data_IF_609743972342
#
_entry.id   IF_609743972342
#
_cell.length_a   1.000
_cell.length_b   1.000
_cell.length_c   1.000
_cell.angle_alpha   90.00
_cell.angle_beta   90.00
_cell.angle_gamma   90.00
#
_symmetry.space_group_name_H-M   'P 1'
#
loop_
_entity.id
_entity.type
_entity.pdbx_description
1 polymer ?
#
# COMPACT_ATOMS: atom_id res chain seq x y z
N UNK A 1 -4.70 -17.18 -0.47
CA UNK A 1 -5.55 -17.23 -1.45
C UNK A 1 -5.57 -15.51 -0.15
N UNK A 2 -5.78 -14.49 0.16
CA UNK A 2 -5.35 -13.76 0.61
C UNK A 2 -6.56 -13.06 1.45
N UNK A 3 -7.87 -13.55 2.36
CA UNK A 3 -8.94 -13.90 3.15
C UNK A 3 -9.22 -12.40 3.85
N UNK A 4 -7.54 -11.28 3.97
CA UNK A 4 -8.00 -10.40 4.61
C UNK A 4 -8.43 -9.35 4.02
N UNK A 5 -8.37 -9.15 2.89
CA UNK A 5 -9.09 -8.14 1.41
C UNK A 5 -10.77 -8.24 1.95
N UNK A 6 -11.23 -9.52 1.24
CA UNK A 6 -12.87 -9.63 1.75
C UNK A 6 -13.34 -9.23 2.63
N UNK A 7 -12.42 -9.92 3.72
CA UNK A 7 -12.73 -9.51 5.33
C UNK A 7 -13.16 -7.85 5.77
N UNK A 8 -12.16 -7.12 5.10
CA UNK A 8 -11.76 -5.56 5.55
C UNK A 8 -12.81 -4.85 4.54
N UNK A 9 -13.01 -5.27 3.25
CA UNK A 9 -14.23 -4.81 2.92
C UNK A 9 -15.16 -4.56 3.44
N UNK A 10 -15.53 -6.13 3.83
CA UNK A 10 -16.71 -6.29 4.56
C UNK A 10 -17.17 -5.58 5.91
N UNK A 11 -15.96 -5.26 7.05
CA UNK A 11 -16.10 -4.68 7.85
C UNK A 11 -16.45 -2.98 7.90
N UNK A 12 -15.63 -3.24 6.73
CA UNK A 12 -15.79 -1.17 6.41
C UNK A 12 -16.89 -1.23 6.12
N UNK A 13 -17.84 -1.80 5.47
CA UNK A 13 -19.41 -1.98 4.08
C UNK A 13 -20.18 -1.83 5.35
N UNK A 14 -20.26 -2.66 6.40
CA UNK A 14 -20.83 -2.66 7.87
C UNK A 14 -21.03 -1.59 8.84
N UNK A 15 -19.38 -1.34 8.99
CA UNK A 15 -19.68 -0.05 9.94
C UNK A 15 -20.17 1.22 9.06
N UNK A 16 -19.87 1.32 7.63
CA UNK A 16 -20.51 2.32 6.80
C UNK A 16 -21.71 2.81 7.22
N UNK A 17 -22.43 1.35 7.16
CA UNK A 17 -23.67 1.15 7.18
C UNK A 17 -24.46 1.39 8.43
N UNK A 18 -23.71 0.78 9.67
CA UNK A 18 -24.29 1.07 10.69
C UNK A 18 -24.29 2.99 11.07
N UNK A 19 -23.06 3.47 10.72
CA UNK A 19 -22.84 5.26 10.82
C UNK A 19 -24.25 5.52 10.19
N UNK A 20 -24.62 5.34 8.88
CA UNK A 20 -25.81 5.83 8.23
C UNK A 20 -26.80 5.51 8.98
N UNK A 21 -27.26 4.52 9.33
CA UNK A 21 -28.34 3.85 10.10
C UNK A 21 -28.55 5.18 11.60
N UNK A 22 -27.07 4.98 11.96
CA UNK A 22 -27.23 6.11 13.38
C UNK A 22 -27.34 7.73 12.43
N UNK A 23 -27.02 7.72 11.35
CA UNK A 23 -26.99 9.33 11.04
C UNK A 23 -28.83 9.40 10.70
N UNK A 24 -29.42 8.74 10.03
CA UNK A 24 -30.86 8.42 9.45
C UNK A 24 -31.67 8.77 10.45
N UNK A 25 -31.54 7.52 11.82
CA UNK A 25 -32.09 7.60 13.06
C UNK A 25 -32.07 9.12 13.66
N UNK A 26 -31.15 9.74 13.74
CA UNK A 26 -30.78 10.77 14.69
C UNK A 26 -31.01 12.25 13.45
N UNK A 27 -31.81 12.22 12.28
CA UNK A 27 -31.89 13.00 11.36
C UNK A 27 -30.56 13.91 11.00
N UNK A 28 -29.35 13.50 10.53
CA UNK A 28 -28.18 13.97 10.84
C UNK A 28 -27.86 15.10 11.37
N UNK A 29 -28.87 15.27 12.61
CA UNK A 29 -28.53 16.16 13.87
C UNK A 29 -27.42 15.58 15.10
N UNK A 30 -26.06 16.11 15.45
CA UNK A 30 -25.49 15.48 16.29
C UNK A 30 -26.25 15.27 17.99
N UNK A 31 -27.15 16.54 18.30
CA UNK A 31 -28.00 16.50 19.36
C UNK A 31 -29.64 16.20 18.97
N UNK A 32 -30.13 15.13 18.48
CA UNK A 32 -31.60 14.87 18.27
C UNK A 32 -32.30 15.10 20.18
N UNK A 33 -33.55 16.10 19.68
CA UNK A 33 -34.36 15.82 20.85
C UNK A 33 -35.01 14.60 20.73
N UNK A 34 -35.35 13.93 19.79
CA UNK A 34 -36.25 12.47 20.03
C UNK A 34 -35.52 11.61 18.31
N UNK A 35 -34.90 10.74 18.94
CA UNK A 35 -34.95 10.00 17.26
C UNK A 35 -36.10 9.46 16.49
N UNK A 36 -36.05 9.04 14.98
CA UNK A 36 -36.88 8.62 14.18
C UNK A 36 -36.52 7.21 13.45
N UNK A 37 -37.25 6.33 14.31
CA UNK A 37 -37.22 5.12 13.97
C UNK A 37 -37.48 4.34 13.00
N UNK A 38 -38.24 5.33 12.31
CA UNK A 38 -39.57 4.89 11.21
C UNK A 38 -38.84 5.32 9.88
N UNK A 39 -37.91 6.71 10.01
CA UNK A 39 -37.26 6.70 8.92
C UNK A 39 -35.89 6.01 8.49
N UNK A 40 -35.50 5.58 10.09
CA UNK A 40 -34.17 4.82 9.59
C UNK A 40 -34.65 3.31 8.86
N UNK A 41 -36.02 2.93 9.63
CA UNK A 41 -36.18 1.40 9.23
C UNK A 41 -36.62 1.42 7.43
N UNK A 42 -37.44 2.92 7.00
CA UNK A 42 -37.30 3.40 5.50
C UNK A 42 -35.70 3.22 4.81
N UNK A 43 -34.95 3.40 5.35
CA UNK A 43 -33.85 4.07 5.16
C UNK A 43 -32.54 2.80 4.83
N UNK A 44 -33.18 1.59 5.35
CA UNK A 44 -32.66 0.42 5.45
C UNK A 44 -31.85 0.00 4.12
N UNK A 45 -32.59 0.22 3.03
CA UNK A 45 -31.93 0.02 1.55
C UNK A 45 -30.85 0.83 1.33
N UNK A 46 -31.34 2.04 1.67
CA UNK A 46 -30.08 3.26 1.19
C UNK A 46 -28.96 2.99 2.15
N UNK A 47 -29.19 2.40 3.12
CA UNK A 47 -27.90 2.28 4.14
C UNK A 47 -27.05 0.94 3.72
N UNK A 48 -27.73 0.47 3.22
CA UNK A 48 -27.29 -1.47 2.70
C UNK A 48 -26.28 -0.75 1.01
N UNK A 49 -27.19 -0.46 0.21
CA UNK A 49 -26.52 0.54 -0.50
C UNK A 49 -25.21 1.47 -0.36
N UNK A 50 -24.99 2.09 0.56
CA UNK A 50 -24.25 3.11 0.89
C UNK A 50 -22.99 2.54 1.51
N UNK A 51 -23.65 1.29 2.33
CA UNK A 51 -22.54 0.08 2.67
C UNK A 51 -21.87 -0.79 1.87
N UNK A 52 -22.29 -0.61 1.04
CA UNK A 52 -22.38 -1.37 -0.20
C UNK A 52 -20.77 -0.83 -1.26
N UNK A 53 -21.24 0.26 -1.62
CA UNK A 53 -20.75 1.03 -2.27
C UNK A 53 -19.35 1.36 -1.54
N UNK A 54 -19.52 1.76 -0.26
CA UNK A 54 -17.73 1.98 0.52
C UNK A 54 -17.12 0.85 0.13
N UNK A 55 -17.95 -0.78 0.90
CA UNK A 55 -16.86 -1.75 0.46
C UNK A 55 -16.41 -2.11 -0.24
N UNK A 56 -17.07 -1.98 -1.72
CA UNK A 56 -16.39 -2.00 -3.03
C UNK A 56 -14.86 -1.32 -3.39
N UNK A 57 -15.62 0.42 -3.02
CA UNK A 57 -14.52 1.20 -3.17
C UNK A 57 -13.34 0.72 -2.19
N UNK A 58 -13.65 0.12 -1.00
CA UNK A 58 -12.53 0.01 -0.46
C UNK A 58 -11.84 -1.05 -0.92
N UNK A 59 -12.25 -2.01 -1.25
CA UNK A 59 -12.08 -3.45 -2.39
C UNK A 59 -11.37 -3.14 -3.55
N UNK A 60 -11.36 -2.12 -4.09
CA UNK A 60 -10.77 -1.25 -5.30
C UNK A 60 -9.79 -1.07 -5.04
N UNK A 61 -9.57 -0.03 -4.07
CA UNK A 61 -8.63 0.82 -3.75
C UNK A 61 -6.78 -0.11 -3.12
N UNK A 62 -7.69 -0.53 -1.61
CA UNK A 62 -6.74 -1.24 -1.60
C UNK A 62 -6.45 -2.57 -1.73
N UNK A 63 -7.44 -3.08 -2.68
CA UNK A 63 -6.72 -3.91 -4.24
C UNK A 63 -5.57 -4.07 -5.01
N UNK A 64 -5.40 -2.84 -4.75
CA UNK A 64 -4.17 -2.32 -6.09
C UNK A 64 -3.19 -2.07 -5.18
N UNK A 65 -3.05 -1.49 -3.51
CA UNK A 65 -2.17 -1.57 -3.01
C UNK A 65 -1.66 -2.70 -2.29
N UNK A 66 -2.61 -4.22 -1.78
CA UNK A 66 -2.57 -5.37 -1.49
C UNK A 66 -1.75 -6.37 -2.63
N UNK A 67 -2.38 -6.00 -3.99
CA UNK A 67 -1.36 -6.40 -5.00
C UNK A 67 -0.14 -6.62 -5.18
N UNK A 68 0.32 -5.56 -4.29
CA UNK A 68 1.79 -5.33 -4.38
C UNK A 68 2.35 -4.84 -3.05
N UNK A 69 2.64 -5.75 -2.47
CA UNK A 69 3.33 -5.89 -1.06
C UNK A 69 4.54 -5.61 -1.01
N UNK A 70 5.38 -6.04 -2.16
CA UNK A 70 6.76 -5.65 -2.41
C UNK A 70 7.30 -4.69 -3.00
N UNK A 71 6.00 -3.75 -3.49
CA UNK A 71 6.66 -2.70 -4.82
C UNK A 71 6.72 -1.28 -3.35
N UNK A 72 6.53 -1.90 -2.17
CA UNK A 72 6.37 -0.63 -1.05
C UNK A 72 7.63 -0.68 -0.15
N UNK A 73 8.13 -2.02 -0.70
CA UNK A 73 9.73 -2.60 -0.03
C UNK A 73 10.48 -2.18 -1.32
N UNK A 74 10.69 -2.50 -1.88
CA UNK A 74 11.40 -2.36 -3.24
C UNK A 74 11.52 -1.03 -3.62
N UNK A 75 10.80 0.42 -3.52
CA UNK A 75 10.97 1.33 -3.58
C UNK A 75 12.08 1.70 -2.27
N UNK A 76 11.91 1.20 -1.14
CA UNK A 76 12.65 1.37 0.39
C UNK A 76 14.26 0.89 -0.37
N UNK A 77 14.18 -0.18 -0.44
CA UNK A 77 15.46 -0.89 -1.24
C UNK A 77 16.16 -0.09 -2.42
N UNK A 78 15.96 -0.08 -3.36
CA UNK A 78 16.16 1.30 -3.88
C UNK A 78 16.73 2.60 -3.83
N UNK A 79 15.91 2.83 -2.82
CA UNK A 79 16.45 4.41 -2.41
C UNK A 79 17.77 4.22 -1.62
N UNK A 80 17.49 2.52 -0.41
CA UNK A 80 18.60 2.80 0.29
C UNK A 80 19.97 2.40 -0.93
N UNK A 81 19.55 1.10 -1.70
CA UNK A 81 20.90 1.68 -2.85
C UNK A 81 21.60 2.33 -3.55
N UNK A 82 20.23 3.07 -4.05
CA UNK A 82 20.69 4.72 -4.23
C UNK A 82 21.78 5.67 -3.36
N UNK A 83 21.45 6.08 -2.33
CA UNK A 83 21.72 6.38 -1.14
C UNK A 83 23.08 6.08 -0.71
N UNK A 84 23.54 4.31 -0.75
CA UNK A 84 24.21 4.08 -1.04
C UNK A 84 25.67 4.33 -2.13
N UNK A 85 24.99 3.62 -3.36
CA UNK A 85 26.09 4.41 -4.35
C UNK A 85 26.18 5.54 -4.21
N UNK A 86 25.55 6.58 -4.10
CA UNK A 86 26.13 8.27 -3.74
C UNK A 86 26.93 8.84 -2.82
N UNK A 87 27.14 7.90 -2.06
CA UNK A 87 28.05 7.77 0.02
C UNK A 87 29.76 7.18 -0.97
N UNK A 88 29.66 6.56 -2.30
CA UNK A 88 30.84 6.03 -2.50
C UNK A 88 31.28 6.67 -4.04
N UNK A 89 30.60 7.41 -4.32
CA UNK A 89 30.72 8.15 -6.05
C UNK A 89 30.11 7.43 -6.94
N UNK A 90 28.64 7.24 -6.98
CA UNK A 90 28.39 5.87 -8.11
C UNK A 90 28.92 4.88 -8.27
N UNK A 91 29.58 3.79 -7.34
CA UNK A 91 30.51 2.81 -7.46
C UNK A 91 29.54 1.56 -6.51
N UNK A 92 29.05 0.46 -6.65
CA UNK A 92 28.63 -0.26 -5.57
C UNK A 92 28.90 -1.80 -5.90
N UNK A 93 29.73 -1.94 -4.82
CA UNK A 93 30.60 -3.74 -4.81
C UNK A 93 29.57 -4.40 -3.75
N UNK A 94 29.22 -5.59 -4.38
CA UNK A 94 27.99 -6.48 -3.67
C UNK A 94 28.53 -7.02 -2.16
N UNK A 95 29.75 -7.36 -1.94
CA UNK A 95 30.76 -7.76 -1.63
C UNK A 95 30.62 -6.72 0.46
N UNK A 96 30.45 -5.27 -0.18
CA UNK A 96 30.68 -4.68 0.34
C UNK A 96 28.92 -4.06 0.78
N UNK A 97 28.26 -4.34 0.02
CA UNK A 97 26.70 -3.90 0.56
C UNK A 97 26.32 -4.48 1.67
N UNK A 98 26.54 -6.22 1.72
CA UNK A 98 26.31 -7.37 3.07
C UNK A 98 27.08 -6.59 4.51
N UNK A 99 28.31 -5.82 4.03
CA UNK A 99 29.01 -5.51 5.20
C UNK A 99 28.54 -4.13 5.68
N UNK A 100 28.22 -3.29 4.81
CA UNK A 100 27.90 -1.57 5.30
C UNK A 100 26.32 -1.19 5.25
N UNK A 101 25.56 -1.94 4.65
CA UNK A 101 24.00 -2.05 4.70
C UNK A 101 23.17 -3.01 5.37
N UNK A 102 22.04 -2.86 5.44
CA UNK A 102 21.21 -3.76 6.13
C UNK A 102 20.30 -4.52 4.77
N UNK A 103 21.34 -4.25 3.31
CA UNK A 103 20.46 -4.80 2.54
C UNK A 103 21.18 -5.98 2.19
N UNK A 104 20.44 -7.09 2.01
CA UNK A 104 20.44 -8.52 1.60
C UNK A 104 21.11 -8.95 0.48
N UNK A 105 22.53 -9.36 0.46
CA UNK A 105 23.23 -10.04 -1.15
C UNK A 105 22.67 -9.68 -1.90
N UNK A 106 21.90 -10.98 -2.22
CA UNK A 106 20.21 -11.14 -3.28
C UNK A 106 19.67 -10.51 -3.57
N UNK A 107 19.19 -9.57 -2.51
CA UNK A 107 18.04 -8.34 -3.35
C UNK A 107 18.97 -7.67 -3.66
N UNK A 108 19.98 -7.02 -3.17
CA UNK A 108 21.12 -5.94 -4.16
C UNK A 108 21.40 -6.62 -5.15
N UNK A 109 21.67 -7.44 -5.67
CA UNK A 109 22.13 -8.37 -6.73
C UNK A 109 20.88 -8.07 -7.68
N UNK A 110 20.09 -8.52 -7.67
CA UNK A 110 18.31 -8.37 -8.34
C UNK A 110 18.04 -6.99 -8.45
N UNK A 111 18.47 -5.98 -7.32
CA UNK A 111 18.00 -4.66 -8.25
C UNK A 111 19.15 -3.71 -8.93
N UNK A 112 20.36 -4.61 -8.78
CA UNK A 112 21.37 -4.20 -9.38
C UNK A 112 21.41 -4.39 -11.08
N UNK A 113 21.00 -6.03 -10.93
CA UNK A 113 20.76 -6.16 -12.70
C UNK A 113 19.39 -5.77 -13.01
N UNK A 114 18.48 -5.12 -12.88
CA UNK A 114 17.30 -4.33 -13.53
C UNK A 114 17.90 -3.17 -13.67
N UNK A 115 18.53 -2.77 -12.27
CA UNK A 115 19.12 -0.75 -12.86
C UNK A 115 20.18 -1.22 -14.36
N UNK A 116 20.67 -2.32 -14.54
CA UNK A 116 21.55 -2.75 -15.69
C UNK A 116 20.93 -2.87 -16.77
N UNK A 117 19.93 -3.29 -16.84
CA UNK A 117 18.22 -3.99 -17.33
C UNK A 117 17.71 -2.21 -18.02
N UNK A 118 17.91 -1.57 -17.19
CA UNK A 118 17.31 -0.33 -17.46
C UNK A 118 18.23 0.63 -18.26
N UNK A 119 19.57 0.53 -18.29
CA UNK A 119 20.07 1.37 -18.46
C UNK A 119 20.86 2.37 -17.69
N UNK A 120 20.54 1.92 -15.89
CA UNK A 120 21.01 2.92 -15.26
C UNK A 120 22.20 2.95 -14.28
N UNK A 121 22.41 1.93 -14.46
CA UNK A 121 23.50 1.22 -14.13
C UNK A 121 24.55 0.27 -15.23
N UNK A 122 25.90 0.16 -15.14
CA UNK A 122 26.93 -0.61 -15.70
C UNK A 122 27.71 -1.63 -15.14
N UNK A 123 27.60 -2.79 -15.29
CA UNK A 123 28.52 -3.61 -14.49
C UNK A 123 29.91 -3.56 -15.11
N UNK A 124 30.87 -2.78 -14.40
CA UNK A 124 32.22 -2.32 -14.86
C UNK A 124 33.26 -3.37 -14.43
N UNK A 125 33.13 -4.39 -13.83
CA UNK A 125 34.22 -6.02 -13.13
C UNK A 125 32.93 -6.52 -12.91
N UNK A 126 33.29 -7.72 -12.42
CA UNK A 126 32.69 -8.73 -11.49
C UNK A 126 32.25 -9.19 -10.79
N UNK A 127 30.81 -7.96 -9.78
CA UNK A 127 30.29 -7.62 -8.70
C UNK A 127 30.37 -6.45 -8.26
N UNK A 128 30.82 -5.39 -9.48
CA UNK A 128 30.96 -3.76 -9.34
C UNK A 128 30.01 -3.02 -10.31
N UNK A 129 28.84 -2.66 -9.66
CA UNK A 129 28.14 -1.70 -10.75
C UNK A 129 28.40 -0.71 -10.46
N UNK A 130 29.04 -0.14 -11.53
CA UNK A 130 28.74 1.92 -11.93
C UNK A 130 27.28 2.48 -12.00
N UNK A 131 26.30 3.05 -11.37
CA UNK A 131 25.35 3.80 -11.37
C UNK A 131 25.63 5.26 -11.89
N UNK A 132 24.82 4.89 -13.85
CA UNK A 132 24.92 6.12 -14.02
C UNK A 132 24.55 7.05 -13.70
N UNK A 133 24.77 8.40 -14.28
CA UNK A 133 23.18 9.37 -13.28
C UNK A 133 22.58 10.23 -14.69
#
# INVERSE_FOLDING_TARGET
MNWLRPVTALIVGCATALVLFGAFYNRFSPRPEQGDPQLALQMIPVELLGGLLIGVLVYRVFGRKLADPTGSREDVHERMLMRFAFRRGGVVQLDRIENESPLDRMTARQLLHRWVQQGRAEETAPGEFRVLR
#
